data_IF_005299661123
#
_entry.id   IF_005299661123
#
_cell.length_a   1.000
_cell.length_b   1.000
_cell.length_c   1.000
_cell.angle_alpha   90.00
_cell.angle_beta   90.00
_cell.angle_gamma   90.00
#
_symmetry.space_group_name_H-M   'P 1'
#
loop_
_entity.id
_entity.type
_entity.pdbx_description
1 polymer ?
#
# COMPACT_ATOMS: atom_id res chain seq x y z
N UNK A 1 -4.42 15.66 7.74
CA UNK A 1 -4.26 15.03 8.86
C UNK A 1 -5.77 14.61 9.75
N UNK A 2 -6.52 14.02 9.26
CA UNK A 2 -7.42 13.36 9.97
C UNK A 2 -7.74 12.33 10.38
N UNK A 3 -6.68 11.56 11.07
CA UNK A 3 -7.43 10.51 11.97
C UNK A 3 -8.65 9.98 12.53
N UNK A 4 -9.25 9.54 12.63
CA UNK A 4 -10.57 8.68 13.22
C UNK A 4 -9.84 8.56 14.53
N UNK A 5 -10.19 9.03 15.67
CA UNK A 5 -10.16 8.67 17.28
C UNK A 5 -11.10 7.51 17.24
N UNK A 6 -10.77 6.05 17.63
CA UNK A 6 -11.65 5.43 18.09
C UNK A 6 -10.61 4.60 19.29
N UNK A 7 -11.73 4.02 20.32
CA UNK A 7 -11.38 3.41 21.84
C UNK A 7 -11.42 1.91 21.28
N UNK A 8 -10.59 1.23 20.76
CA UNK A 8 -9.82 -0.07 20.39
C UNK A 8 -9.75 -0.64 21.99
N UNK A 9 -9.90 -1.87 22.11
CA UNK A 9 -9.95 -2.69 23.43
C UNK A 9 -8.33 -3.03 23.46
N UNK A 10 -7.99 -3.21 24.40
CA UNK A 10 -6.26 -4.28 24.65
C UNK A 10 -6.27 -4.19 25.63
N UNK A 11 -4.82 -4.79 25.95
CA UNK A 11 -4.62 -5.54 27.49
C UNK A 11 -4.70 -5.03 28.94
N UNK A 12 -4.43 -3.70 28.18
CA UNK A 12 -4.96 -2.32 29.70
C UNK A 12 -6.02 -1.75 29.51
N UNK A 13 -7.14 -2.37 28.56
CA UNK A 13 -8.35 -1.98 28.63
C UNK A 13 -8.17 -1.10 27.34
N UNK A 14 -9.81 0.11 27.05
CA UNK A 14 -10.34 0.79 26.06
C UNK A 14 -9.35 1.89 25.73
N UNK A 15 -8.47 1.63 24.92
CA UNK A 15 -6.97 2.93 24.50
C UNK A 15 -7.47 3.83 23.25
N UNK A 16 -7.16 4.88 23.49
CA UNK A 16 -7.86 6.27 22.27
C UNK A 16 -6.53 5.61 20.94
N UNK A 17 -6.67 5.43 20.51
CA UNK A 17 -6.00 4.87 18.62
C UNK A 17 -6.37 5.98 18.04
N UNK A 18 -5.65 6.46 16.99
CA UNK A 18 -5.38 7.06 15.84
C UNK A 18 -5.29 6.17 14.84
N UNK A 19 -6.67 5.99 14.01
CA UNK A 19 -6.53 4.88 12.83
C UNK A 19 -6.35 5.90 11.70
N UNK A 20 -5.48 5.60 10.87
CA UNK A 20 -5.26 6.34 9.78
C UNK A 20 -5.80 5.31 8.52
N UNK A 21 -6.33 6.18 7.47
CA UNK A 21 -6.61 5.41 6.23
C UNK A 21 -5.38 4.98 5.35
N UNK A 22 -5.42 4.25 4.35
CA UNK A 22 -4.11 3.51 3.33
C UNK A 22 -3.95 4.68 2.67
N UNK A 23 -4.83 5.76 2.91
CA UNK A 23 -4.22 7.16 2.08
C UNK A 23 -3.39 7.79 2.58
N UNK A 24 -3.23 8.13 4.07
CA UNK A 24 -2.74 8.70 4.67
C UNK A 24 -1.71 8.18 5.02
N UNK A 25 -1.30 6.39 5.46
CA UNK A 25 -0.13 6.15 5.57
C UNK A 25 0.78 6.25 4.14
N UNK A 26 0.23 5.94 2.84
CA UNK A 26 0.83 6.50 1.47
C UNK A 26 1.61 8.23 1.45
N UNK A 27 0.85 8.70 2.50
CA UNK A 27 1.33 10.24 2.18
C UNK A 27 2.57 10.27 3.03
N UNK A 28 2.26 9.63 4.56
CA UNK A 28 3.18 9.84 5.19
C UNK A 28 4.29 8.80 4.88
N UNK A 29 4.83 7.81 4.14
CA UNK A 29 5.56 7.09 3.48
C UNK A 29 6.64 8.41 2.74
N UNK A 30 5.33 9.02 1.71
CA UNK A 30 5.76 9.54 0.62
C UNK A 30 6.45 11.06 1.24
N UNK A 31 6.68 10.86 3.05
CA UNK A 31 7.11 12.46 3.32
C UNK A 31 7.95 12.11 4.28
N UNK A 32 8.03 11.18 4.75
CA UNK A 32 9.31 10.49 5.36
C UNK A 32 10.53 9.76 5.00
N UNK A 33 11.45 10.33 6.26
CA UNK A 33 12.92 10.29 6.14
C UNK A 33 13.62 8.84 6.87
N UNK A 34 12.52 8.02 7.28
CA UNK A 34 13.25 6.91 7.22
C UNK A 34 13.62 6.11 6.07
N UNK A 35 14.95 5.30 6.21
CA UNK A 35 15.38 4.47 5.03
C UNK A 35 14.56 3.51 4.58
N UNK A 36 13.97 2.82 5.20
CA UNK A 36 12.76 1.83 5.15
C UNK A 36 11.88 2.92 3.51
N UNK A 37 10.90 4.03 4.34
CA UNK A 37 10.17 4.57 3.52
C UNK A 37 10.59 4.79 2.63
N UNK A 38 11.97 5.31 1.84
CA UNK A 38 12.68 5.99 0.95
C UNK A 38 12.67 4.66 0.37
N UNK A 39 13.20 3.99 0.74
CA UNK A 39 13.65 2.46 -0.37
C UNK A 39 11.97 2.06 -0.80
N UNK A 40 10.87 2.35 -0.05
CA UNK A 40 9.26 1.79 -1.19
C UNK A 40 9.12 2.97 -1.53
N UNK A 41 9.20 4.36 -1.70
CA UNK A 41 8.76 5.09 -2.24
C UNK A 41 9.58 5.28 -3.51
N UNK A 42 11.22 5.30 -3.56
CA UNK A 42 11.72 4.58 -4.86
C UNK A 42 11.42 3.39 -5.60
N UNK A 43 11.13 2.16 -5.31
CA UNK A 43 10.43 0.97 -5.56
C UNK A 43 9.04 1.17 -6.20
N UNK A 44 8.16 2.33 -5.74
CA UNK A 44 7.12 2.46 -6.46
C UNK A 44 6.80 3.30 -7.38
N UNK A 45 7.61 4.53 -7.26
CA UNK A 45 7.94 5.24 -8.43
C UNK A 45 8.27 4.38 -9.75
N UNK A 46 9.48 4.20 -9.18
CA UNK A 46 10.22 3.32 -10.35
C UNK A 46 10.28 2.10 -10.77
N UNK A 47 9.19 1.28 -10.41
CA UNK A 47 8.55 0.13 -10.64
C UNK A 47 7.46 0.09 -11.16
N UNK A 48 6.72 0.24 -9.61
CA UNK A 48 5.21 -0.03 -9.73
C UNK A 48 4.29 1.22 -10.59
N UNK A 49 4.74 2.32 -10.32
CA UNK A 49 4.00 3.25 -11.36
C UNK A 49 4.21 2.97 -12.41
N UNK A 50 5.29 3.10 -13.39
CA UNK A 50 5.27 3.00 -14.81
C UNK A 50 4.83 1.77 -15.39
N UNK A 51 4.75 0.72 -14.59
CA UNK A 51 4.40 -0.84 -14.69
C UNK A 51 2.92 -0.46 -14.85
N UNK A 52 2.24 0.06 -14.18
CA UNK A 52 0.49 0.59 -14.53
C UNK A 52 0.38 0.96 -15.39
N UNK A 53 1.42 2.23 -15.55
CA UNK A 53 1.07 3.39 -16.56
C UNK A 53 1.18 2.72 -17.89
N UNK A 54 2.09 1.37 -18.14
CA UNK A 54 2.06 0.59 -19.27
C UNK A 54 1.23 0.12 -19.78
N UNK A 55 1.33 -0.73 -18.63
CA UNK A 55 0.12 -2.44 -18.63
C UNK A 55 -1.10 -2.05 -18.10
N UNK A 56 -2.15 -1.42 -17.68
CA UNK A 56 -3.28 -0.66 -16.94
C UNK A 56 -3.14 -1.39 -15.53
N UNK A 57 -1.85 -2.24 -14.92
CA UNK A 57 -1.95 -2.53 -13.77
C UNK A 57 -0.67 -2.89 -13.70
N UNK A 58 -0.55 -3.41 -12.36
CA UNK A 58 0.88 -4.37 -11.42
C UNK A 58 0.35 -5.21 -11.09
N UNK A 59 0.72 -6.19 -12.26
CA UNK A 59 1.07 -7.92 -11.41
C UNK A 59 2.69 -8.83 -11.76
N UNK A 60 2.33 -9.51 -10.69
CA UNK A 60 4.08 -10.06 -11.25
C UNK A 60 4.31 -10.79 -12.67
N UNK A 61 5.63 -10.40 -13.09
CA UNK A 61 5.76 -10.63 -14.52
C UNK A 61 5.37 -12.17 -15.14
N UNK A 62 5.16 -13.01 -14.20
CA UNK A 62 4.85 -14.65 -14.33
C UNK A 62 2.82 -14.71 -14.75
N UNK A 63 2.43 -13.59 -14.31
CA UNK A 63 0.96 -13.01 -14.21
C UNK A 63 0.66 -11.86 -15.62
N UNK A 64 1.60 -11.49 -16.58
CA UNK A 64 1.72 -10.39 -17.60
C UNK A 64 1.85 -11.48 -18.69
N UNK A 65 2.63 -12.65 -18.77
CA UNK A 65 2.72 -13.60 -19.78
C UNK A 65 2.00 -14.62 -19.64
N UNK A 66 1.44 -14.95 -18.89
CA UNK A 66 0.30 -15.95 -19.00
C UNK A 66 -1.27 -15.32 -18.35
N UNK A 67 -2.34 -14.62 -19.71
CA UNK A 67 -3.04 -14.03 -19.65
C UNK A 67 -4.66 -15.59 -19.11
N UNK A 68 -3.98 -17.03 -19.10
CA UNK A 68 -5.01 -17.87 -18.19
C UNK A 68 -4.88 -17.72 -16.57
N UNK A 69 -3.76 -17.22 -16.09
CA UNK A 69 -3.70 -17.20 -14.85
C UNK A 69 -4.57 -15.85 -14.38
N UNK A 70 -4.99 -15.03 -15.27
CA UNK A 70 -5.54 -14.06 -14.27
C UNK A 70 -6.99 -14.09 -14.04
N UNK A 71 -7.80 -15.54 -14.71
CA UNK A 71 -8.97 -15.60 -14.79
C UNK A 71 -9.14 -16.43 -13.05
N UNK A 72 -7.98 -17.57 -13.20
CA UNK A 72 -8.04 -18.54 -11.88
C UNK A 72 -7.94 -17.76 -10.28
N UNK A 73 -7.70 -16.19 -11.02
CA UNK A 73 -7.67 -15.45 -9.50
C UNK A 73 -8.71 -14.25 -9.04
N UNK A 74 -9.24 -14.72 -10.24
CA UNK A 74 -10.42 -13.17 -10.08
C UNK A 74 -11.98 -14.25 -10.33
N UNK A 75 -12.00 -15.88 -10.08
CA UNK A 75 -13.15 -16.11 -9.65
C UNK A 75 -13.16 -17.07 -8.30
#
# INVERSE_FOLDING_TARGET
MGGNESLLPSAGGPQKTKIIPERDVYRLIMRSRIPQAEQFEDWVVSKVLPSIRKHGMYAKDELLDNPEFLLDTVA
#
